data_IF_809855384095
#
_entry.id   IF_809855384095
#
_cell.length_a   1.000
_cell.length_b   1.000
_cell.length_c   1.000
_cell.angle_alpha   90.00
_cell.angle_beta   90.00
_cell.angle_gamma   90.00
#
_symmetry.space_group_name_H-M   'P 1'
#
loop_
_entity.id
_entity.type
_entity.pdbx_description
1 polymer ?
#
# COMPACT_ATOMS: atom_id res chain seq x y z
N UNK A 1 48.94 -62.18 17.74
CA UNK A 1 47.59 -62.16 17.19
C UNK A 1 46.51 -61.72 18.43
N UNK A 2 46.37 -61.87 19.93
CA UNK A 2 45.54 -61.59 20.79
C UNK A 2 45.51 -59.52 21.06
N UNK A 3 47.01 -58.88 20.91
CA UNK A 3 46.71 -57.36 20.62
C UNK A 3 45.95 -56.50 19.82
N UNK A 4 45.74 -57.25 18.46
CA UNK A 4 44.97 -56.73 17.19
C UNK A 4 43.29 -56.67 17.66
N UNK A 5 43.06 -57.61 18.52
CA UNK A 5 41.66 -57.63 18.13
C UNK A 5 41.26 -56.81 19.41
N UNK A 6 41.66 -56.11 20.70
CA UNK A 6 41.56 -55.41 21.86
C UNK A 6 41.48 -53.96 20.94
N UNK A 7 42.41 -53.54 19.87
CA UNK A 7 42.52 -52.24 19.55
C UNK A 7 41.28 -51.96 18.23
N UNK A 8 41.25 -53.36 17.66
CA UNK A 8 40.01 -53.41 16.82
C UNK A 8 38.35 -53.16 17.40
N UNK A 9 38.32 -53.86 18.75
CA UNK A 9 37.23 -53.76 19.38
C UNK A 9 37.48 -52.42 19.93
N UNK A 10 38.38 -51.64 20.46
CA UNK A 10 38.18 -50.23 20.97
C UNK A 10 37.78 -49.18 19.97
N UNK A 11 38.62 -49.30 18.68
CA UNK A 11 38.19 -48.43 17.62
C UNK A 11 36.89 -48.91 17.29
N UNK A 12 36.36 -50.18 17.38
CA UNK A 12 34.73 -50.48 16.83
C UNK A 12 33.86 -49.87 17.35
N UNK A 13 33.96 -49.66 19.02
CA UNK A 13 32.97 -49.22 20.17
C UNK A 13 33.41 -47.38 20.10
N UNK A 14 34.52 -47.11 19.79
CA UNK A 14 34.46 -45.42 20.08
C UNK A 14 33.72 -44.96 18.05
N UNK A 15 34.06 -45.78 17.31
CA UNK A 15 32.74 -45.19 15.78
C UNK A 15 31.73 -45.53 16.22
N UNK A 16 31.30 -46.31 17.23
CA UNK A 16 29.75 -46.59 17.55
C UNK A 16 28.81 -45.52 18.04
N UNK A 17 29.98 -45.01 19.55
CA UNK A 17 29.79 -44.17 20.14
C UNK A 17 29.62 -43.04 19.42
N UNK A 18 30.63 -41.94 18.74
CA UNK A 18 30.34 -41.53 17.94
C UNK A 18 29.49 -41.51 16.53
N UNK A 19 28.92 -42.48 16.02
CA UNK A 19 27.47 -42.62 15.59
C UNK A 19 26.69 -42.24 16.34
N UNK A 20 25.96 -43.00 17.24
CA UNK A 20 25.34 -42.83 18.33
C UNK A 20 25.37 -40.93 18.37
N UNK A 21 26.35 -40.66 19.24
CA UNK A 21 26.20 -39.03 19.40
C UNK A 21 26.05 -37.74 17.98
N UNK A 22 26.12 -38.49 17.38
CA UNK A 22 25.94 -37.68 15.84
C UNK A 22 24.45 -37.80 15.29
N UNK A 23 23.74 -38.99 15.56
CA UNK A 23 22.59 -39.50 15.66
C UNK A 23 21.87 -38.30 16.21
N UNK A 24 21.70 -38.54 18.15
CA UNK A 24 21.72 -37.52 18.35
C UNK A 24 21.58 -36.33 18.49
N UNK A 25 22.46 -35.56 18.04
CA UNK A 25 22.64 -34.18 17.78
C UNK A 25 21.45 -34.17 16.57
N UNK A 26 21.77 -35.02 15.56
CA UNK A 26 21.09 -34.61 14.40
C UNK A 26 19.23 -34.90 14.37
N UNK A 27 18.93 -35.87 15.59
CA UNK A 27 17.54 -35.74 16.06
C UNK A 27 16.92 -34.33 16.73
N UNK A 28 18.26 -34.12 17.68
CA UNK A 28 17.73 -32.55 18.58
C UNK A 28 17.50 -31.56 17.58
N UNK A 29 18.65 -31.61 17.04
CA UNK A 29 18.15 -30.63 15.68
C UNK A 29 17.00 -30.76 14.69
N UNK A 30 16.41 -31.37 14.10
CA UNK A 30 15.08 -31.57 13.51
C UNK A 30 14.28 -31.73 14.67
N UNK A 31 14.40 -32.21 16.19
CA UNK A 31 13.22 -31.78 17.27
C UNK A 31 13.09 -30.02 17.19
N UNK A 32 13.97 -29.36 16.47
CA UNK A 32 14.43 -27.93 17.03
C UNK A 32 13.83 -27.28 16.31
N UNK A 33 14.08 -27.84 14.95
CA UNK A 33 13.05 -27.42 13.52
C UNK A 33 11.93 -27.56 13.47
N UNK A 34 11.38 -28.69 14.17
CA UNK A 34 10.21 -29.06 14.14
C UNK A 34 9.09 -28.05 15.18
N UNK A 35 9.87 -27.98 16.49
CA UNK A 35 9.69 -27.18 17.47
C UNK A 35 9.70 -25.46 16.95
N UNK A 36 10.73 -25.04 16.27
CA UNK A 36 10.58 -23.64 15.76
C UNK A 36 9.33 -23.77 13.98
N UNK A 37 9.67 -24.70 13.51
CA UNK A 37 8.57 -24.59 12.82
C UNK A 37 6.81 -24.92 13.03
N UNK A 38 6.62 -24.96 14.68
CA UNK A 38 5.48 -24.70 15.42
C UNK A 38 5.33 -24.10 16.26
N UNK A 39 6.06 -23.05 16.54
CA UNK A 39 6.72 -21.63 16.71
C UNK A 39 5.50 -20.70 15.84
N UNK A 40 5.97 -20.91 14.61
CA UNK A 40 6.10 -20.00 13.49
C UNK A 40 4.61 -20.25 12.80
N UNK A 41 4.23 -21.08 13.40
CA UNK A 41 2.55 -21.21 13.21
C UNK A 41 1.63 -20.75 14.40
N UNK A 42 1.92 -19.64 15.18
CA UNK A 42 0.78 -19.11 15.55
C UNK A 42 -0.72 -19.59 14.20
N UNK A 43 -1.63 -19.47 15.31
CA UNK A 43 -2.94 -19.76 14.53
C UNK A 43 -3.47 -18.27 14.48
N UNK A 44 -3.82 -18.03 13.16
CA UNK A 44 -4.33 -16.90 12.90
C UNK A 44 -5.53 -16.68 13.84
N UNK A 45 -5.30 -14.94 14.66
CA UNK A 45 -6.71 -14.72 15.41
C UNK A 45 -7.60 -15.09 14.40
N UNK A 46 -9.03 -16.02 14.83
CA UNK A 46 -10.14 -16.01 14.37
C UNK A 46 -10.36 -14.88 13.04
N UNK A 47 -10.17 -15.22 11.76
CA UNK A 47 -10.53 -13.95 10.63
C UNK A 47 -11.46 -13.02 11.65
N UNK A 48 -10.67 -11.71 11.92
CA UNK A 48 -12.03 -10.77 12.03
C UNK A 48 -13.16 -10.67 11.07
N UNK A 49 -14.31 -11.01 11.77
CA UNK A 49 -15.23 -11.25 11.20
C UNK A 49 -15.57 -10.15 10.18
N UNK A 50 -14.63 -10.13 9.03
CA UNK A 50 -15.13 -9.00 7.81
C UNK A 50 -16.56 -9.47 6.67
N UNK A 51 -16.57 -10.72 7.22
CA UNK A 51 -18.38 -10.79 6.65
C UNK A 51 -19.28 -10.10 7.40
N UNK A 52 -19.42 -9.87 8.66
CA UNK A 52 -20.36 -9.13 9.71
C UNK A 52 -20.68 -7.44 9.42
N UNK A 53 -19.25 -6.98 8.85
CA UNK A 53 -19.27 -5.94 8.71
C UNK A 53 -19.67 -5.38 6.99
N UNK A 54 -19.78 -5.80 6.15
CA UNK A 54 -19.93 -5.67 5.00
C UNK A 54 -21.73 -5.80 4.54
N UNK A 55 -23.02 -5.46 5.53
CA UNK A 55 -24.04 -5.79 5.38
C UNK A 55 -24.86 -3.96 4.90
N UNK A 56 -23.92 -3.10 4.57
CA UNK A 56 -24.65 -1.99 4.49
C UNK A 56 -25.41 -2.37 2.93
N UNK A 57 -26.52 -2.62 3.12
CA UNK A 57 -27.24 -3.00 1.45
C UNK A 57 -27.95 -1.44 1.37
N UNK A 58 -27.51 -0.58 1.61
CA UNK A 58 -27.71 0.94 0.98
C UNK A 58 -26.72 1.82 0.55
N UNK A 59 -26.03 1.73 -0.37
CA UNK A 59 -25.06 2.71 -1.00
C UNK A 59 -25.10 4.29 -0.42
N UNK A 60 -24.62 4.57 0.47
CA UNK A 60 -24.43 6.39 1.06
C UNK A 60 -23.47 7.05 0.02
N UNK A 61 -23.84 7.31 -1.29
CA UNK A 61 -23.37 8.09 -2.29
C UNK A 61 -22.88 9.47 -1.68
N UNK A 62 -21.52 9.56 -2.41
CA UNK A 62 -20.72 11.36 -1.80
C UNK A 62 -21.91 12.30 -2.25
N UNK A 63 -22.13 13.20 -1.09
CA UNK A 63 -22.32 14.64 -1.09
C UNK A 63 -21.31 15.80 -1.06
N UNK A 64 -21.33 16.34 -2.02
CA UNK A 64 -19.94 17.59 -2.43
C UNK A 64 -19.96 18.81 -1.22
N UNK A 65 -21.73 18.88 -1.10
CA UNK A 65 -22.24 19.46 0.04
C UNK A 65 -21.79 19.06 1.52
N UNK A 66 -21.90 18.11 1.92
CA UNK A 66 -21.65 17.39 3.63
C UNK A 66 -20.43 16.58 3.41
N UNK A 67 -19.85 16.04 2.44
CA UNK A 67 -18.92 15.18 2.35
C UNK A 67 -17.80 15.45 1.87
N UNK A 68 -16.45 15.26 2.34
CA UNK A 68 -14.80 15.77 1.84
C UNK A 68 -14.49 14.62 1.95
N UNK A 69 -13.59 14.32 0.93
CA UNK A 69 -12.93 12.91 0.32
C UNK A 69 -11.59 13.25 1.26
N UNK A 70 -10.98 12.19 1.85
CA UNK A 70 -9.40 12.46 2.46
C UNK A 70 -8.64 11.43 1.84
N UNK A 71 -7.71 11.67 1.26
CA UNK A 71 -6.83 10.27 0.79
C UNK A 71 -5.80 10.11 1.56
N UNK A 72 -5.84 9.43 2.34
CA UNK A 72 -4.21 9.02 3.02
C UNK A 72 -3.23 8.23 2.30
N UNK A 73 -2.08 9.14 1.54
CA UNK A 73 -1.39 8.35 0.61
C UNK A 73 -0.36 7.93 1.28
N UNK A 74 -0.53 6.41 1.04
CA UNK A 74 1.02 6.01 1.54
C UNK A 74 1.86 6.29 0.41
N UNK A 75 3.33 5.95 0.72
CA UNK A 75 4.74 5.89 0.01
C UNK A 75 4.44 4.50 -0.70
N UNK A 76 4.65 4.98 -1.88
CA UNK A 76 5.10 3.88 -2.80
C UNK A 76 3.79 3.27 -3.28
N UNK A 77 2.45 2.90 -3.16
CA UNK A 77 1.41 2.51 -3.29
C UNK A 77 0.58 3.21 -4.99
N UNK A 78 0.88 3.46 -5.12
CA UNK A 78 0.16 3.75 -6.70
C UNK A 78 -0.58 5.05 -6.32
N UNK A 79 -0.72 5.98 -5.12
CA UNK A 79 -1.26 7.42 -4.55
C UNK A 79 -1.21 8.65 -5.49
N UNK A 80 -0.17 8.28 -6.09
CA UNK A 80 -0.18 9.98 -7.28
C UNK A 80 -0.76 9.68 -8.57
N UNK A 81 -0.98 8.49 -8.60
CA UNK A 81 -2.37 8.33 -9.93
C UNK A 81 -3.53 8.66 -9.28
N UNK A 82 -3.99 7.85 -7.81
CA UNK A 82 -5.23 7.97 -8.02
C UNK A 82 -5.47 9.35 -7.21
N UNK A 83 -4.74 10.61 -7.02
CA UNK A 83 -4.37 11.80 -6.65
C UNK A 83 -4.94 12.35 -8.21
N UNK A 84 -4.41 12.02 -8.69
CA UNK A 84 -4.56 12.76 -10.19
C UNK A 84 -5.90 12.61 -11.04
N UNK A 85 -6.29 11.49 -10.79
CA UNK A 85 -7.64 11.00 -11.27
C UNK A 85 -8.70 11.94 -10.75
N UNK A 86 -8.75 11.70 -9.19
CA UNK A 86 -9.28 12.17 -8.39
C UNK A 86 -9.56 13.99 -9.01
N UNK A 87 -8.36 14.42 -8.72
CA UNK A 87 -8.33 15.96 -9.47
C UNK A 87 -8.61 16.46 -10.86
N UNK A 88 -8.38 15.89 -11.90
CA UNK A 88 -8.57 15.91 -13.20
C UNK A 88 -9.42 14.87 -13.96
N UNK A 89 -10.03 13.93 -13.53
CA UNK A 89 -10.47 12.79 -14.16
C UNK A 89 -11.81 12.56 -13.90
N UNK A 90 -12.66 13.46 -13.37
CA UNK A 90 -13.80 13.35 -12.73
C UNK A 90 -14.32 14.15 -13.64
N UNK A 91 -15.87 13.39 -14.01
CA UNK A 91 -16.96 14.31 -14.99
C UNK A 91 -18.03 14.93 -14.40
N UNK A 92 -17.96 15.03 -13.06
CA UNK A 92 -19.05 15.58 -11.89
C UNK A 92 -18.51 17.14 -12.51
N UNK A 93 -19.82 17.54 -12.75
CA UNK A 93 -19.50 19.38 -12.84
C UNK A 93 -19.13 19.86 -11.43
N UNK A 94 -19.90 19.82 -10.62
CA UNK A 94 -20.23 20.47 -9.29
C UNK A 94 -18.44 20.14 -8.31
N UNK A 95 -17.88 19.21 -8.72
CA UNK A 95 -16.86 18.60 -8.29
C UNK A 95 -15.47 18.65 -9.17
N UNK A 96 -15.43 19.83 -10.08
CA UNK A 96 -14.20 19.92 -11.03
C UNK A 96 -13.05 20.52 -10.58
N UNK A 97 -12.24 20.73 -10.66
CA UNK A 97 -10.64 21.10 -9.88
C UNK A 97 -10.34 22.12 -10.93
N UNK A 98 -9.93 22.92 -10.47
CA UNK A 98 -9.16 24.32 -11.68
C UNK A 98 -7.75 23.90 -11.41
N UNK A 99 -6.70 23.26 -12.39
CA UNK A 99 -5.71 23.08 -12.13
C UNK A 99 -4.43 23.76 -12.84
N UNK A 100 -3.80 24.71 -12.02
CA UNK A 100 -2.79 25.56 -13.04
C UNK A 100 -1.48 25.38 -12.06
N UNK A 101 -0.39 26.11 -12.27
CA UNK A 101 0.99 26.55 -12.27
C UNK A 101 0.83 27.44 -10.63
N UNK A 102 0.00 27.34 -9.92
CA UNK A 102 -0.33 27.53 -8.87
C UNK A 102 0.50 27.88 -7.43
N UNK A 103 0.87 29.06 -6.71
CA UNK A 103 1.34 29.27 -5.08
C UNK A 103 1.28 30.15 -5.13
N UNK A 104 1.17 31.02 -4.04
CA UNK A 104 1.17 32.06 -2.92
C UNK A 104 2.45 32.32 -2.84
N UNK A 105 3.25 32.22 -3.77
CA UNK A 105 4.94 32.61 -3.53
C UNK A 105 5.23 32.93 -4.91
N UNK A 106 6.17 34.43 -4.77
CA UNK A 106 7.03 35.09 -5.97
C UNK A 106 7.56 34.15 -6.96
N UNK A 107 7.73 34.71 -8.17
CA UNK A 107 7.97 33.92 -9.06
C UNK A 107 9.05 32.74 -9.43
N UNK A 108 9.78 32.30 -8.34
CA UNK A 108 10.46 31.62 -7.90
C UNK A 108 9.83 29.85 -8.17
N UNK A 109 8.57 29.83 -7.55
CA UNK A 109 8.35 28.00 -7.37
C UNK A 109 6.79 27.75 -7.71
N UNK A 110 6.34 28.17 -9.15
CA UNK A 110 4.85 27.97 -9.42
C UNK A 110 4.89 26.34 -9.39
N UNK A 111 4.19 25.96 -8.26
CA UNK A 111 3.32 24.37 -8.15
C UNK A 111 2.41 24.08 -9.00
N UNK A 112 2.50 22.89 -9.47
CA UNK A 112 0.93 22.15 -10.29
C UNK A 112 0.26 21.67 -9.13
N UNK A 113 -0.73 22.38 -8.75
CA UNK A 113 -1.81 22.54 -7.59
C UNK A 113 -3.27 22.93 -8.53
N UNK A 114 -4.39 21.84 -7.79
CA UNK A 114 -5.65 21.89 -8.22
C UNK A 114 -6.56 22.80 -7.22
N UNK A 115 -7.41 23.86 -7.47
CA UNK A 115 -8.66 24.03 -6.43
C UNK A 115 -9.54 23.79 -6.49
N UNK A 116 -9.87 22.77 -5.69
CA UNK A 116 -10.80 21.48 -5.86
C UNK A 116 -11.75 21.89 -4.99
N UNK A 117 -12.80 23.18 -5.12
CA UNK A 117 -13.96 23.27 -4.52
C UNK A 117 -15.33 23.09 -5.28
N UNK A 118 -16.45 23.20 -4.36
CA UNK A 118 -17.76 22.86 -4.79
C UNK A 118 -18.81 24.10 -5.24
N UNK A 119 -19.77 23.84 -5.81
CA UNK A 119 -20.27 24.92 -5.83
C UNK A 119 -20.71 25.68 -4.73
N UNK A 120 -20.38 25.96 -3.87
CA UNK A 120 -20.83 26.81 -2.79
C UNK A 120 -19.28 27.62 -2.46
N UNK A 121 -18.26 26.94 -3.04
CA UNK A 121 -16.97 27.61 -2.74
C UNK A 121 -16.39 26.60 -2.17
N UNK A 122 -17.25 25.44 -0.85
CA UNK A 122 -15.87 24.74 -0.14
C UNK A 122 -15.55 23.71 -0.82
N UNK A 123 -14.26 22.90 0.30
CA UNK A 123 -13.47 22.11 0.25
C UNK A 123 -14.39 20.88 0.05
N UNK A 124 -13.94 19.98 -1.41
CA UNK A 124 -14.76 18.50 -1.36
C UNK A 124 -13.58 17.44 -1.33
N UNK A 125 -12.12 17.68 -1.75
CA UNK A 125 -10.85 17.11 -1.19
C UNK A 125 -9.89 17.69 -0.28
N UNK A 126 -9.58 16.74 0.52
CA UNK A 126 -8.13 17.26 1.19
C UNK A 126 -7.48 16.14 0.27
N UNK A 127 -6.02 16.17 -0.15
CA UNK A 127 -5.32 15.52 -0.30
C UNK A 127 -3.80 16.46 -1.15
N UNK A 128 -3.05 15.37 -1.21
CA UNK A 128 -1.39 16.00 -1.95
C UNK A 128 -1.57 17.25 -3.32
N UNK A 129 -2.52 16.82 -4.10
CA UNK A 129 -2.74 18.12 -5.32
C UNK A 129 -3.93 18.73 -5.12
N UNK A 130 -4.60 18.69 -4.06
CA UNK A 130 -5.63 19.67 -3.72
C UNK A 130 -5.09 20.78 -2.77
N UNK A 131 -4.70 20.57 -1.39
CA UNK A 131 -4.30 21.19 -0.51
C UNK A 131 -2.87 20.68 -0.05
N UNK A 132 -2.48 20.07 -0.47
CA UNK A 132 -0.88 20.36 -0.37
C UNK A 132 -0.49 19.01 1.07
N UNK A 133 0.32 19.06 1.46
CA UNK A 133 0.31 18.37 3.13
C UNK A 133 0.01 18.95 4.39
N UNK A 134 -1.44 19.39 3.91
CA UNK A 134 -1.88 20.03 4.57
C UNK A 134 -1.95 19.96 6.18
N UNK A 135 -1.54 18.63 6.73
CA UNK A 135 -1.41 17.74 8.08
C UNK A 135 -0.22 17.05 7.83
N UNK A 136 0.91 17.34 7.20
CA UNK A 136 2.19 16.79 7.16
C UNK A 136 2.52 16.18 6.37
N UNK A 137 3.86 15.71 5.57
CA UNK A 137 4.17 15.68 4.45
C UNK A 137 3.65 13.44 4.66
N UNK A 138 3.16 12.84 3.62
CA UNK A 138 2.63 11.66 4.21
C UNK A 138 2.10 11.38 5.23
N UNK A 139 1.22 12.29 6.16
CA UNK A 139 -0.02 11.96 7.36
C UNK A 139 -0.75 10.32 7.15
N UNK A 140 -0.50 9.94 8.28
CA UNK A 140 -0.87 8.76 8.49
C UNK A 140 -2.07 8.84 8.90
N UNK A 141 -3.27 7.78 8.86
CA UNK A 141 -4.46 7.88 9.43
C UNK A 141 -5.25 8.85 10.61
N UNK A 142 -4.08 8.16 11.97
CA UNK A 142 -4.04 8.95 12.86
C UNK A 142 -3.60 10.37 12.73
N UNK A 143 -2.96 10.98 12.01
CA UNK A 143 -2.91 12.60 12.10
C UNK A 143 -3.76 13.40 11.28
N UNK A 144 -4.24 12.41 10.08
CA UNK A 144 -5.14 13.11 9.06
C UNK A 144 -6.22 13.50 9.80
N UNK A 145 -7.09 11.88 11.07
CA UNK A 145 -8.30 12.13 12.09
C UNK A 145 -8.32 13.27 12.48
N UNK A 146 -6.78 13.65 13.34
CA UNK A 146 -6.73 14.69 14.15
C UNK A 146 -6.77 15.77 13.37
N UNK A 147 -6.27 16.18 12.65
CA UNK A 147 -6.14 17.40 11.92
C UNK A 147 -7.06 17.93 10.72
N UNK A 148 -7.80 17.17 10.12
CA UNK A 148 -8.54 17.34 9.02
C UNK A 148 -9.65 17.94 9.49
N UNK A 149 -10.38 17.95 10.75
CA UNK A 149 -12.18 18.69 10.88
C UNK A 149 -11.30 19.86 11.57
N UNK A 150 -10.25 20.13 12.22
CA UNK A 150 -9.83 21.55 12.37
C UNK A 150 -9.79 22.95 11.01
N UNK A 151 -8.36 21.96 10.19
CA UNK A 151 -8.64 22.87 9.39
C UNK A 151 -9.37 23.15 7.85
N UNK A 152 -10.41 21.87 7.69
CA UNK A 152 -12.01 22.05 7.58
C UNK A 152 -12.89 23.23 8.32
N UNK A 153 -12.70 23.65 9.48
CA UNK A 153 -13.05 24.02 9.90
C UNK A 153 -12.52 26.12 9.95
N UNK A 154 -11.48 25.59 8.85
CA UNK A 154 -10.85 26.90 8.73
C UNK A 154 -11.23 27.52 7.31
N UNK A 155 -11.21 26.94 6.57
CA UNK A 155 -10.87 26.74 5.02
C UNK A 155 -12.29 27.14 4.71
N UNK A 156 -13.69 26.15 5.04
CA UNK A 156 -14.87 26.35 4.54
C UNK A 156 -15.48 27.36 4.65
N UNK A 157 -16.42 27.51 4.11
CA UNK A 157 -17.32 28.91 4.23
C UNK A 157 -18.22 28.84 5.11
N UNK A 158 -19.42 27.71 5.51
CA UNK A 158 -19.99 27.23 6.52
C UNK A 158 -19.59 26.45 7.72
N UNK A 159 -19.00 27.40 8.57
CA UNK A 159 -18.11 26.91 9.51
C UNK A 159 -19.63 25.62 10.51
N UNK A 160 -20.80 26.34 10.55
CA UNK A 160 -21.47 25.52 11.53
C UNK A 160 -22.06 24.10 11.15
N UNK A 161 -21.47 23.48 10.25
CA UNK A 161 -21.81 21.83 9.92
C UNK A 161 -20.96 20.52 9.87
N UNK A 162 -20.43 19.84 11.02
CA UNK A 162 -19.56 18.95 10.80
C UNK A 162 -19.39 18.12 9.39
N UNK A 163 -18.74 18.50 8.50
CA UNK A 163 -18.48 17.89 7.37
C UNK A 163 -17.83 16.52 8.02
N UNK A 164 -19.00 15.04 6.89
CA UNK A 164 -18.69 13.83 6.81
C UNK A 164 -17.01 13.56 6.21
N UNK A 165 -16.03 13.23 7.16
CA UNK A 165 -14.79 12.72 6.23
C UNK A 165 -14.87 11.17 5.41
N UNK A 166 -14.67 11.11 4.45
CA UNK A 166 -14.85 10.00 3.58
C UNK A 166 -13.20 9.36 3.33
N UNK A 167 -12.93 8.81 3.93
CA UNK A 167 -11.17 8.09 3.72
C UNK A 167 -11.39 7.59 2.76
N UNK A 168 -10.49 7.76 2.00
CA UNK A 168 -9.87 6.62 0.65
C UNK A 168 -8.29 6.71 0.36
N UNK A 169 -7.87 5.16 0.38
CA UNK A 169 -6.41 4.79 0.38
C UNK A 169 -5.94 3.74 -0.96
N UNK A 170 -4.88 3.35 -1.29
CA UNK A 170 -4.49 2.67 -1.74
C UNK A 170 -3.39 2.18 -1.34
N UNK A 171 -3.83 0.78 -1.68
CA UNK A 171 -3.06 -0.20 -0.87
C UNK A 171 -1.78 -1.27 -2.59
N UNK A 172 -0.97 -1.86 -2.02
CA UNK A 172 0.01 -2.56 -2.83
C UNK A 172 0.55 -3.72 -2.16
N UNK A 173 0.70 -4.92 -3.02
CA UNK A 173 1.44 -6.01 -2.52
C UNK A 173 3.04 -5.65 -1.78
N UNK A 174 3.00 -5.92 -0.36
CA UNK A 174 3.86 -5.41 0.29
C UNK A 174 5.20 -5.35 -0.19
N UNK A 175 6.01 -6.95 -1.00
CA UNK A 175 7.11 -6.82 -1.30
C UNK A 175 6.93 -5.74 -2.46
N UNK A 176 6.31 -5.54 -3.37
CA UNK A 176 6.57 -4.35 -4.73
C UNK A 176 6.64 -3.29 -3.77
N UNK A 177 5.99 -3.22 -3.17
CA UNK A 177 5.95 -1.95 -2.00
C UNK A 177 7.07 -1.52 -1.67
N UNK A 178 7.65 -2.38 -0.72
CA UNK A 178 9.21 -2.33 -0.39
C UNK A 178 10.04 -2.27 -1.09
N UNK A 179 10.26 -3.12 -1.65
CA UNK A 179 11.30 -2.60 -3.29
C UNK A 179 11.10 -1.33 -3.61
N UNK A 180 9.95 -1.05 -4.19
CA UNK A 180 10.30 0.31 -4.84
C UNK A 180 10.20 1.52 -3.72
N UNK A 181 10.16 0.87 -2.32
CA UNK A 181 10.81 2.23 -1.43
C UNK A 181 12.08 2.19 -0.98
N UNK A 182 12.77 0.70 -1.33
CA UNK A 182 14.38 0.52 -1.29
C UNK A 182 15.00 0.94 -2.47
N UNK A 183 14.02 1.13 -3.68
CA UNK A 183 14.95 2.09 -4.79
C UNK A 183 14.60 3.55 -4.65
N UNK A 184 13.87 3.89 -3.93
CA UNK A 184 13.64 5.52 -3.97
C UNK A 184 14.54 5.85 -2.60
N UNK A 185 14.73 4.84 -1.55
CA UNK A 185 16.02 5.15 -0.67
C UNK A 185 17.38 5.11 -1.48
N UNK A 186 17.81 4.25 -2.03
CA UNK A 186 18.92 4.03 -2.93
C UNK A 186 19.22 4.93 -3.85
N UNK A 187 18.36 5.85 -4.33
CA UNK A 187 18.73 7.32 -4.68
C UNK A 187 18.91 8.41 -4.30
N UNK A 188 18.35 8.42 -2.99
CA UNK A 188 18.44 9.54 -2.22
C UNK A 188 17.41 10.49 -1.17
N UNK A 189 16.56 9.25 -1.52
CA UNK A 189 15.48 10.28 -0.98
C UNK A 189 15.11 10.05 0.56
N UNK A 190 14.25 10.80 0.99
CA UNK A 190 14.59 10.88 2.85
C UNK A 190 13.08 10.75 2.95
N UNK A 191 12.51 11.22 2.77
CA UNK A 191 11.23 11.78 3.70
C UNK A 191 10.85 11.97 5.07
N UNK A 192 12.26 13.05 5.17
CA UNK A 192 12.68 13.26 7.01
C UNK A 192 11.43 14.07 7.48
N UNK A 193 10.53 14.72 6.45
CA UNK A 193 10.00 15.76 7.18
C UNK A 193 8.81 15.04 7.57
N UNK A 194 8.54 13.58 7.04
CA UNK A 194 7.61 13.10 7.64
C UNK A 194 7.51 13.01 9.09
N UNK A 195 6.04 12.84 9.72
CA UNK A 195 5.71 13.32 11.18
C UNK A 195 4.88 11.81 10.97
N UNK A 196 4.76 11.11 12.00
CA UNK A 196 3.92 9.69 12.49
C UNK A 196 3.46 10.17 13.69
N UNK A 197 2.07 10.17 14.07
CA UNK A 197 1.55 10.40 15.23
C UNK A 197 1.76 8.96 15.97
N UNK A 198 2.64 9.39 17.49
CA UNK A 198 2.37 8.42 18.43
C UNK A 198 3.39 8.64 19.55
N UNK A 199 3.77 8.34 20.58
CA UNK A 199 4.14 9.41 21.56
C UNK A 199 5.43 9.21 22.06
N UNK A 200 6.25 10.17 22.56
CA UNK A 200 7.48 9.74 22.85
C UNK A 200 8.56 10.03 21.51
N UNK A 201 9.64 9.84 22.18
CA UNK A 201 11.19 9.91 21.06
C UNK A 201 11.01 8.60 19.72
N UNK A 202 11.05 9.13 18.66
CA UNK A 202 11.28 8.04 17.47
C UNK A 202 12.84 6.98 17.90
N UNK A 203 12.84 6.11 17.08
CA UNK A 203 14.09 5.44 17.42
C UNK A 203 15.46 6.17 16.70
N UNK A 204 16.31 5.93 16.83
CA UNK A 204 17.45 6.57 15.87
C UNK A 204 17.35 6.14 14.71
N UNK A 205 17.31 7.30 13.45
CA UNK A 205 17.25 6.68 11.75
C UNK A 205 18.31 5.92 11.50
N UNK A 206 17.96 4.92 10.69
CA UNK A 206 18.82 3.91 10.01
C UNK A 206 19.96 4.45 9.32
N UNK A 207 20.16 5.71 8.84
CA UNK A 207 21.14 6.56 8.00
C UNK A 207 21.87 7.60 9.13
N UNK A 208 22.88 7.93 8.86
CA UNK A 208 23.91 9.34 8.88
C UNK A 208 24.07 10.29 8.30
N UNK A 209 24.15 11.44 8.70
CA UNK A 209 24.37 12.10 7.51
C UNK A 209 23.36 13.35 7.08
N UNK A 210 23.67 13.59 5.86
CA UNK A 210 22.10 14.07 5.31
C UNK A 210 20.85 13.42 5.44
N UNK A 211 21.12 12.38 5.88
CA UNK A 211 19.66 11.53 5.86
C UNK A 211 18.99 10.84 4.51
N UNK A 212 20.30 11.05 3.56
CA UNK A 212 20.01 9.71 2.06
C UNK A 212 20.66 8.95 2.70
N UNK A 213 19.98 7.34 2.00
CA UNK A 213 20.32 6.26 2.18
C UNK A 213 20.79 6.11 0.41
N UNK A 214 22.11 6.86 -0.23
CA UNK A 214 22.14 6.26 -1.07
C UNK A 214 23.05 5.35 -1.15
N UNK A 215 22.85 4.27 -2.14
CA UNK A 215 23.49 3.16 -2.65
C UNK A 215 23.23 2.01 -1.86
N UNK A 216 22.64 1.99 -0.41
CA UNK A 216 22.26 0.86 0.14
C UNK A 216 21.91 -0.02 -0.19
N UNK A 217 22.31 -1.45 0.27
CA UNK A 217 21.96 -2.68 -0.29
C UNK A 217 19.99 -3.05 0.38
N UNK A 218 19.91 -3.62 -0.21
CA UNK A 218 18.16 -4.35 0.62
C UNK A 218 18.75 -5.39 1.57
N UNK A 219 19.78 -5.72 1.74
CA UNK A 219 20.01 -6.63 3.22
C UNK A 219 19.95 -5.62 4.20
N UNK A 220 20.71 -4.63 4.07
CA UNK A 220 20.84 -3.43 5.29
C UNK A 220 19.56 -2.79 5.04
N UNK A 221 18.41 -2.00 3.80
CA UNK A 221 17.51 -1.76 4.30
C UNK A 221 16.44 -2.64 5.04
N UNK A 222 16.64 -3.67 4.68
CA UNK A 222 15.80 -5.03 5.51
C UNK A 222 15.99 -5.01 6.71
N UNK A 223 17.56 -5.19 7.02
CA UNK A 223 17.87 -5.41 8.61
C UNK A 223 17.62 -4.29 9.82
N UNK A 224 17.69 -3.18 9.21
CA UNK A 224 17.50 -1.57 9.69
C UNK A 224 16.09 -2.16 10.64
N UNK A 225 15.55 -2.42 11.96
CA UNK A 225 14.87 -2.42 12.54
C UNK A 225 13.94 -1.49 13.07
N UNK A 226 14.47 -0.22 12.81
CA UNK A 226 13.52 1.44 12.82
C UNK A 226 13.71 1.92 11.40
N UNK A 227 13.71 1.26 10.28
CA UNK A 227 13.31 1.76 8.95
C UNK A 227 12.09 1.78 8.82
N UNK A 228 11.19 3.03 8.53
CA UNK A 228 9.96 3.51 8.23
C UNK A 228 9.17 2.35 7.22
N UNK A 229 9.95 2.24 6.30
CA UNK A 229 9.65 1.09 4.97
C UNK A 229 9.13 -0.48 5.33
N UNK A 230 9.62 -0.64 6.70
CA UNK A 230 8.85 -1.77 7.41
C UNK A 230 7.47 -1.93 7.96
N UNK A 231 6.38 -2.90 7.74
CA UNK A 231 4.76 -2.70 7.83
C UNK A 231 4.77 -1.48 7.85
N UNK A 232 4.62 -0.77 6.66
CA UNK A 232 4.34 0.81 6.26
C UNK A 232 3.34 1.09 6.46
N UNK A 233 2.10 0.00 5.61
CA UNK A 233 0.45 0.10 5.35
C UNK A 233 0.05 -0.28 6.47
N UNK A 234 0.77 -0.88 7.33
CA UNK A 234 -0.29 -1.21 8.84
C UNK A 234 0.38 -0.49 9.78
N UNK A 235 1.17 0.30 9.52
CA UNK A 235 1.73 1.59 10.01
C UNK A 235 0.74 2.82 10.52
N UNK A 236 0.45 3.06 8.79
CA UNK A 236 0.22 4.00 8.51
C UNK A 236 -1.52 4.26 8.09
N UNK A 237 -1.88 3.39 8.75
CA UNK A 237 -3.59 2.64 8.64
C UNK A 237 -4.22 2.89 9.72
N UNK A 238 -3.37 1.99 10.89
CA UNK A 238 -3.01 1.98 12.29
C UNK A 238 -3.54 3.29 13.03
N UNK A 239 -4.27 3.40 14.46
CA UNK A 239 -4.21 4.72 15.19
C UNK A 239 -3.00 4.22 15.92
N UNK A 240 -2.21 5.09 15.82
CA UNK A 240 -1.10 4.99 16.73
C UNK A 240 -0.89 5.97 17.62
N UNK A 241 -1.34 7.21 17.98
CA UNK A 241 -1.37 7.83 18.64
C UNK A 241 -1.01 7.78 20.19
N UNK A 242 -1.69 6.67 20.75
CA UNK A 242 -1.90 6.11 22.17
C UNK A 242 -0.39 5.23 22.54
N UNK A 243 0.46 5.03 21.33
CA UNK A 243 1.73 4.52 21.23
C UNK A 243 2.66 4.42 21.44
N UNK A 244 3.44 4.30 22.20
CA UNK A 244 5.11 4.61 22.23
C UNK A 244 5.93 4.52 20.37
N UNK A 245 6.72 6.05 20.41
CA UNK A 245 7.03 5.99 18.83
C UNK A 245 8.21 4.48 18.70
N UNK A 246 8.87 4.62 19.53
CA UNK A 246 9.64 3.36 20.26
C UNK A 246 9.18 1.84 19.64
N UNK A 247 7.30 1.44 20.41
CA UNK A 247 6.94 0.44 19.63
C UNK A 247 6.76 0.15 18.66
N UNK A 248 5.52 1.51 17.99
CA UNK A 248 5.28 1.36 16.72
C UNK A 248 6.28 1.11 15.43
N UNK A 249 7.79 1.38 15.76
CA UNK A 249 8.50 1.35 14.88
C UNK A 249 10.13 0.33 15.10
N UNK A 250 9.56 -0.25 16.04
CA UNK A 250 9.97 -1.16 17.02
C UNK A 250 9.21 -3.00 16.14
N UNK A 251 10.17 -3.03 14.55
CA UNK A 251 8.90 -4.06 14.02
C UNK A 251 9.28 -5.90 14.75
N UNK A 252 8.16 -6.42 14.72
CA UNK A 252 8.67 -7.98 14.66
C UNK A 252 8.13 -7.76 17.15
N UNK A 253 7.06 -7.27 16.82
CA UNK A 253 6.59 -7.04 18.72
C UNK A 253 5.03 -7.29 18.50
N UNK A 254 4.89 -7.41 19.60
CA UNK A 254 3.16 -7.54 20.12
C UNK A 254 2.35 -5.97 19.47
N UNK A 255 3.23 -5.14 19.61
CA UNK A 255 2.67 -3.84 18.56
C UNK A 255 2.33 -3.76 17.56
N UNK A 256 2.82 -4.75 17.05
CA UNK A 256 2.53 -5.02 15.16
C UNK A 256 1.22 -5.83 15.25
N UNK A 257 0.84 -6.53 15.97
CA UNK A 257 -0.92 -7.22 15.68
C UNK A 257 -1.56 -6.13 16.13
N UNK A 258 -1.57 -5.48 17.61
CA UNK A 258 -1.77 -4.52 17.45
C UNK A 258 -2.59 -3.29 16.52
N UNK A 259 -1.06 -2.99 15.65
CA UNK A 259 -1.23 -1.99 14.76
C UNK A 259 -2.17 -2.94 13.48
N UNK A 260 -1.73 -3.60 13.05
CA UNK A 260 -2.46 -4.70 12.43
C UNK A 260 -3.84 -4.85 12.12
N UNK A 261 -4.31 -4.54 13.71
CA UNK A 261 -6.19 -5.26 14.10
C UNK A 261 -6.42 -3.83 13.98
N UNK A 262 -5.79 -2.64 14.22
CA UNK A 262 -6.21 -1.07 14.23
C UNK A 262 -6.35 -0.65 12.87
N UNK A 263 -4.83 -1.08 11.86
CA UNK A 263 -5.84 -1.09 10.34
C UNK A 263 -6.66 -1.63 9.69
N UNK A 264 -6.62 -2.67 10.21
CA UNK A 264 -8.24 -4.12 9.42
C UNK A 264 -8.64 -2.64 10.44
N UNK A 265 -9.57 -2.93 10.82
CA UNK A 265 -10.73 -1.52 11.24
C UNK A 265 -10.59 -0.26 10.72
N UNK A 266 -9.80 0.23 10.62
CA UNK A 266 -10.02 1.35 9.94
C UNK A 266 -10.06 1.33 8.31
N UNK A 267 -9.30 0.01 7.69
CA UNK A 267 -9.74 0.06 6.77
C UNK A 267 -10.81 -0.11 6.14
N UNK A 268 -11.93 -1.53 7.36
CA UNK A 268 -13.34 -1.68 7.08
C UNK A 268 -13.91 -1.02 7.06
N UNK A 269 -13.31 0.88 7.65
CA UNK A 269 -14.43 1.71 7.79
C UNK A 269 -14.46 2.45 7.30
N UNK A 270 -13.02 2.55 5.96
CA UNK A 270 -12.80 3.58 4.90
C UNK A 270 -14.13 3.68 3.82
N UNK A 271 -14.26 4.96 3.32
CA UNK A 271 -15.08 5.02 2.35
C UNK A 271 -14.86 4.00 0.78
N UNK A 272 -13.97 4.11 0.35
CA UNK A 272 -13.40 3.08 -0.41
C UNK A 272 -11.83 2.96 -0.46
N UNK A 273 -11.41 1.73 -0.39
CA UNK A 273 -9.68 1.85 -1.05
C UNK A 273 -9.72 1.10 -2.07
N UNK A 274 -7.99 1.27 -3.19
CA UNK A 274 -7.98 0.60 -4.48
C UNK A 274 -6.60 -0.07 -4.11
N UNK A 275 -6.22 -1.32 -4.72
CA UNK A 275 -5.21 -2.11 -5.02
C UNK A 275 -4.45 -1.64 -6.27
N UNK A 276 -3.29 -1.56 -5.80
CA UNK A 276 -2.47 -1.23 -6.98
C UNK A 276 -2.36 -1.88 -8.32
N UNK A 277 -2.73 -3.18 -7.90
CA UNK A 277 -2.39 -4.42 -9.10
C UNK A 277 -3.99 -4.48 -9.70
N UNK A 278 -5.06 -3.41 -9.29
CA UNK A 278 -6.10 -3.64 -9.80
C UNK A 278 -7.09 -2.45 -10.04
N UNK A 279 -6.21 -1.87 -11.06
CA UNK A 279 -6.64 -0.17 -11.03
C UNK A 279 -8.11 0.17 -12.13
N UNK A 280 -8.66 -0.80 -12.83
CA UNK A 280 -9.90 -0.83 -13.08
C UNK A 280 -10.50 -1.24 -12.14
N UNK A 281 -10.45 -2.10 -11.93
CA UNK A 281 -11.54 -2.67 -10.66
C UNK A 281 -11.18 -1.52 -9.25
N UNK A 282 -10.53 -1.15 -9.37
CA UNK A 282 -10.75 0.47 -8.20
C UNK A 282 -11.14 1.25 -8.41
N UNK A 283 -11.27 1.02 -9.97
CA UNK A 283 -12.10 2.59 -10.84
C UNK A 283 -13.32 2.34 -10.09
N UNK A 284 -13.75 0.99 -10.50
CA UNK A 284 -15.29 0.49 -10.43
C UNK A 284 -15.58 0.54 -9.19
N UNK A 285 -14.51 -0.18 -8.12
CA UNK A 285 -15.29 0.27 -6.73
C UNK A 285 -15.39 1.95 -6.16
N UNK A 286 -14.55 2.57 -6.46
CA UNK A 286 -14.97 4.16 -6.19
C UNK A 286 -15.83 4.81 -6.83
N UNK A 287 -16.19 4.40 -8.21
CA UNK A 287 -17.26 4.96 -8.95
C UNK A 287 -18.91 4.56 -8.52
N UNK A 288 -19.05 3.27 -8.14
CA UNK A 288 -19.59 2.69 -7.46
C UNK A 288 -20.55 3.18 -6.11
N UNK A 289 -19.46 2.87 -5.02
CA UNK A 289 -19.14 3.42 -3.83
C UNK A 289 -19.37 4.88 -3.41
N UNK A 290 -18.80 5.83 -4.19
CA UNK A 290 -18.65 7.10 -3.76
C UNK A 290 -19.35 8.07 -5.07
N UNK A 291 -20.78 7.15 -5.97
CA UNK A 291 -20.91 7.89 -7.23
C UNK A 291 -20.28 8.80 -8.00
N UNK A 292 -18.90 8.00 -7.82
CA UNK A 292 -18.28 8.88 -8.90
C UNK A 292 -17.80 8.13 -10.57
N UNK A 293 -17.68 9.41 -11.59
CA UNK A 293 -17.59 9.30 -12.60
C UNK A 293 -16.41 9.73 -13.11
N UNK A 294 -15.23 9.13 -14.01
CA UNK A 294 -14.29 9.74 -14.56
C UNK A 294 -14.17 9.32 -15.87
N UNK A 295 -13.56 10.38 -16.60
CA UNK A 295 -13.23 10.28 -17.77
C UNK A 295 -12.95 9.24 -18.72
N UNK A 296 -11.39 8.66 -18.17
CA UNK A 296 -10.78 7.68 -18.78
C UNK A 296 -10.59 6.23 -17.55
N UNK A 297 -10.77 5.81 -18.14
CA UNK A 297 -10.41 4.35 -17.35
C UNK A 297 -8.91 4.23 -16.95
N UNK A 298 -8.95 3.54 -15.72
CA UNK A 298 -7.28 3.80 -14.92
C UNK A 298 -6.83 2.46 -15.59
N UNK A 299 -5.66 3.04 -16.37
CA UNK A 299 -4.72 2.42 -16.83
C UNK A 299 -3.74 1.26 -16.27
N UNK A 300 -3.57 0.29 -16.41
CA UNK A 300 -2.79 -1.08 -15.54
C UNK A 300 -1.53 -0.74 -15.97
N UNK A 301 -0.39 -0.35 -14.96
CA UNK A 301 1.09 -0.50 -15.59
C UNK A 301 1.53 -1.31 -14.91
N UNK A 302 1.37 -2.30 -15.50
CA UNK A 302 2.85 -3.38 -14.74
C UNK A 302 4.15 -2.90 -15.01
N UNK A 303 4.52 -2.14 -15.83
CA UNK A 303 5.99 -1.71 -15.94
C UNK A 303 6.53 -0.74 -14.97
N UNK A 304 6.40 -0.82 -13.47
CA UNK A 304 6.92 0.19 -12.50
C UNK A 304 8.01 -0.10 -11.82
N UNK A 305 8.61 0.71 -11.72
CA UNK A 305 9.94 0.77 -11.19
C UNK A 305 10.65 -0.46 -10.19
N UNK A 306 9.48 -0.79 -9.58
CA UNK A 306 9.89 -1.99 -9.01
C UNK A 306 9.94 -3.14 -10.07
N UNK A 307 9.22 -2.99 -11.31
CA UNK A 307 9.30 -4.33 -12.13
C UNK A 307 10.08 -4.28 -13.30
N UNK A 308 10.53 -2.82 -13.65
CA UNK A 308 11.18 -2.32 -14.98
C UNK A 308 13.16 -2.52 -14.82
N UNK A 309 13.28 -2.59 -13.17
CA UNK A 309 14.39 -3.19 -13.00
C UNK A 309 14.69 -4.38 -13.27
N UNK A 310 13.47 -5.30 -13.50
CA UNK A 310 13.78 -6.84 -14.51
C UNK A 310 13.60 -6.88 -15.46
N UNK A 311 13.82 -5.48 -16.09
CA UNK A 311 13.98 -5.15 -17.51
C UNK A 311 15.32 -4.57 -18.18
N UNK A 312 16.27 -4.29 -17.00
CA UNK A 312 17.29 -2.97 -17.17
C UNK A 312 18.53 -3.83 -16.94
N UNK A 313 18.36 -5.45 -16.56
CA UNK A 313 19.71 -6.35 -16.78
C UNK A 313 19.45 -7.15 -18.16
N UNK A 314 20.07 -7.49 -18.94
CA UNK A 314 19.89 -8.14 -20.22
C UNK A 314 18.76 -9.59 -19.95
N UNK A 315 17.59 -9.47 -20.91
CA UNK A 315 16.84 -10.83 -20.88
C UNK A 315 16.87 -11.78 -20.43
N UNK A 316 15.85 -12.33 -19.65
CA UNK A 316 15.08 -12.92 -19.05
C UNK A 316 13.85 -13.43 -18.62
N UNK A 317 13.10 -13.84 -19.32
CA UNK A 317 11.43 -14.07 -18.69
C UNK A 317 11.14 -14.63 -17.69
N UNK A 318 12.57 -15.51 -16.93
CA UNK A 318 12.04 -16.09 -15.84
C UNK A 318 13.05 -15.21 -14.86
N UNK A 319 11.85 -14.95 -13.74
CA UNK A 319 13.15 -14.49 -12.15
C UNK A 319 14.00 -15.01 -12.29
N UNK A 320 15.18 -14.54 -12.50
CA UNK A 320 16.50 -14.52 -11.84
C UNK A 320 16.53 -15.20 -10.19
N UNK A 321 17.45 -16.35 -9.75
CA UNK A 321 17.19 -16.65 -8.37
C UNK A 321 17.58 -14.90 -7.55
N UNK A 322 18.13 -14.57 -7.77
CA UNK A 322 18.40 -13.31 -6.89
C UNK A 322 17.40 -12.16 -6.84
N UNK A 323 16.27 -12.53 -7.68
CA UNK A 323 14.79 -11.56 -8.06
C UNK A 323 14.12 -12.34 -7.10
N UNK A 324 14.01 -13.77 -6.93
CA UNK A 324 13.14 -14.23 -5.96
C UNK A 324 13.50 -14.21 -4.68
N UNK A 325 15.14 -14.22 -4.51
CA UNK A 325 15.55 -13.75 -3.00
C UNK A 325 15.12 -12.28 -2.85
N UNK A 326 15.62 -11.40 -3.68
CA UNK A 326 14.97 -9.99 -2.97
C UNK A 326 13.41 -10.08 -2.72
N UNK A 327 12.92 -10.29 -3.50
CA UNK A 327 11.42 -10.84 -3.27
C UNK A 327 11.09 -11.06 -1.81
N UNK A 328 11.48 -12.44 -1.68
CA UNK A 328 11.11 -13.10 -0.15
C UNK A 328 11.94 -12.37 0.96
N UNK A 329 12.94 -12.00 1.03
CA UNK A 329 13.77 -11.04 1.62
C UNK A 329 12.87 -9.79 2.34
N UNK A 330 11.90 -8.90 0.78
CA UNK A 330 10.53 -8.18 1.22
C UNK A 330 9.91 -8.43 1.87
N UNK A 331 9.66 -9.74 2.06
CA UNK A 331 8.06 -10.55 2.41
C UNK A 331 8.05 -10.42 3.71
N UNK A 332 9.54 -11.57 4.18
CA UNK A 332 9.87 -11.62 5.63
C UNK A 332 9.88 -10.27 6.23
N UNK A 333 10.81 -8.83 5.51
CA UNK A 333 10.44 -7.81 6.17
C UNK A 333 9.42 -7.13 6.59
N UNK A 334 8.32 -7.88 6.01
CA UNK A 334 6.77 -7.30 6.31
C UNK A 334 5.71 -7.86 6.39
N UNK A 335 6.02 -8.33 7.74
CA UNK A 335 4.72 -9.84 7.83
C UNK A 335 3.45 -9.15 8.13
N UNK A 336 3.18 -7.86 8.72
CA UNK A 336 2.24 -6.94 9.19
C UNK A 336 1.38 -6.69 8.22
N UNK A 337 2.45 -5.83 6.94
CA UNK A 337 1.62 -5.50 5.64
C UNK A 337 1.19 -7.20 4.80
N UNK A 338 1.75 -8.37 5.02
CA UNK A 338 1.37 -9.45 4.30
C UNK A 338 0.24 -9.70 5.05
N UNK A 339 0.00 -10.05 5.85
CA UNK A 339 -1.66 -10.05 6.64
C UNK A 339 -2.92 -9.55 6.55
N UNK A 340 -2.46 -7.66 6.70
CA UNK A 340 -3.38 -6.75 5.95
C UNK A 340 -3.14 -6.78 4.78
N UNK A 341 -2.74 -7.04 3.73
CA UNK A 341 -3.09 -6.92 1.99
C UNK A 341 -3.87 -8.03 1.91
N UNK A 342 -3.65 -9.60 2.31
CA UNK A 342 -4.11 -10.60 2.49
C UNK A 342 -5.96 -10.51 2.66
N UNK A 343 -6.10 -9.76 4.03
CA UNK A 343 -7.47 -9.50 4.08
C UNK A 343 -7.87 -8.38 3.23
N UNK A 344 -7.28 -7.58 3.07
CA UNK A 344 -7.64 -6.20 2.14
C UNK A 344 -7.94 -6.84 0.55
N UNK A 345 -7.34 -7.68 -0.08
CA UNK A 345 -7.83 -8.58 -1.10
C UNK A 345 -8.56 -9.38 -0.89
N UNK A 346 -8.89 -10.16 -0.07
CA UNK A 346 -10.50 -10.63 0.25
C UNK A 346 -11.34 -9.85 0.66
N UNK A 347 -11.29 -8.37 0.97
CA UNK A 347 -12.35 -7.47 1.63
C UNK A 347 -12.34 -7.10 -0.13
N UNK A 348 -11.56 -6.62 -0.97
CA UNK A 348 -11.55 -5.88 -2.12
C UNK A 348 -12.41 -6.99 -3.08
N UNK A 349 -12.44 -7.85 -3.31
CA UNK A 349 -12.70 -8.86 -4.46
C UNK A 349 -14.39 -9.22 -3.56
N UNK A 350 -14.49 -9.56 -2.22
CA UNK A 350 -15.58 -9.62 -1.88
C UNK A 350 -16.93 -8.41 -2.12
N UNK A 351 -16.14 -6.95 -2.57
CA UNK A 351 -16.99 -5.61 -2.28
C UNK A 351 -17.32 -5.90 -3.74
N UNK A 352 -16.28 -6.11 -4.92
CA UNK A 352 -16.12 -5.96 -6.34
C UNK A 352 -17.34 -6.93 -6.56
N UNK A 353 -17.42 -8.35 -6.43
CA UNK A 353 -18.16 -9.29 -6.29
C UNK A 353 -19.87 -9.12 -5.97
N UNK A 354 -19.57 -8.58 -5.01
CA UNK A 354 -21.72 -7.79 -4.27
C UNK A 354 -21.96 -7.13 -5.42
N UNK A 355 -21.26 -6.43 -5.63
CA UNK A 355 -21.53 -5.04 -6.76
C UNK A 355 -22.09 -5.45 -7.98
N UNK A 356 -20.75 -6.45 -8.91
CA UNK A 356 -20.91 -6.70 -10.04
C UNK A 356 -22.16 -7.73 -9.94
N UNK A 357 -22.68 -8.41 -8.99
CA UNK A 357 -24.05 -9.62 -9.29
C UNK A 357 -24.87 -8.58 -8.65
N UNK A 358 -24.75 -7.40 -8.59
CA UNK A 358 -25.79 -6.74 -9.01
C UNK A 358 -26.08 -5.27 -9.89
N UNK A 359 -25.18 -5.48 -10.82
CA UNK A 359 -25.07 -4.70 -11.66
C UNK A 359 -26.12 -3.93 -12.62
N UNK A 360 -27.00 -3.28 -12.93
CA UNK A 360 -27.95 -2.81 -14.13
C UNK A 360 -27.44 -3.15 -15.32
N UNK A 361 -26.07 -2.77 -15.56
CA UNK A 361 -25.19 -2.32 -16.76
C UNK A 361 -24.95 -4.14 -17.35
N UNK A 362 -24.91 -5.47 -15.98
CA UNK A 362 -24.95 -6.69 -16.84
C UNK A 362 -26.07 -7.19 -17.19
N UNK A 363 -25.39 -7.98 -17.90
CA UNK A 363 -26.69 -9.14 -18.36
C UNK A 363 -27.32 -10.10 -17.26
N UNK A 364 -28.00 -10.56 -16.74
CA UNK A 364 -28.37 -11.58 -15.94
C UNK A 364 -27.53 -12.69 -16.09
N UNK A 365 -27.05 -13.14 -17.06
CA UNK A 365 -26.26 -14.40 -17.34
C UNK A 365 -24.78 -13.89 -16.72
N UNK A 366 -24.26 -12.72 -17.31
CA UNK A 366 -23.25 -12.41 -16.09
C UNK A 366 -23.37 -11.96 -14.91
N UNK A 367 -24.65 -11.58 -14.27
CA UNK A 367 -24.71 -11.40 -13.38
C UNK A 367 -24.78 -12.91 -12.17
N UNK A 368 -25.26 -13.75 -12.96
CA UNK A 368 -25.50 -15.11 -12.37
C UNK A 368 -24.04 -15.72 -11.96
N UNK A 369 -23.19 -15.50 -12.71
CA UNK A 369 -21.93 -16.49 -13.23
C UNK A 369 -21.03 -15.82 -12.15
N UNK A 370 -21.06 -14.01 -11.88
CA UNK A 370 -20.62 -13.52 -10.58
C UNK A 370 -21.15 -14.47 -9.47
N UNK A 371 -22.78 -14.49 -9.00
CA UNK A 371 -23.29 -14.97 -7.89
C UNK A 371 -22.57 -16.39 -7.74
N UNK A 372 -23.08 -17.76 -8.73
CA UNK A 372 -22.51 -18.67 -8.52
C UNK A 372 -20.92 -19.03 -8.67
N UNK A 373 -19.98 -18.13 -8.81
CA UNK A 373 -18.52 -18.44 -8.63
C UNK A 373 -18.60 -18.39 -7.19
N UNK A 374 -18.15 -19.39 -6.91
CA UNK A 374 -17.98 -19.86 -4.92
C UNK A 374 -16.42 -19.84 -5.07
N UNK A 375 -16.21 -17.94 -4.73
CA UNK A 375 -14.71 -17.70 -4.60
C UNK A 375 -13.74 -17.64 -5.99
N UNK A 376 -14.28 -18.31 -6.95
CA UNK A 376 -13.49 -18.94 -8.35
C UNK A 376 -13.29 -17.91 -8.90
N UNK A 377 -14.50 -17.02 -9.31
CA UNK A 377 -13.66 -15.91 -10.12
C UNK A 377 -12.75 -15.18 -10.01
N UNK A 378 -11.54 -15.48 -10.76
CA UNK A 378 -10.52 -15.08 -10.34
C UNK A 378 -10.88 -13.10 -10.98
N UNK A 379 -9.87 -12.28 -9.98
CA UNK A 379 -9.31 -10.69 -10.47
C UNK A 379 -9.74 -10.64 -11.54
N UNK A 380 -9.05 -11.46 -12.67
CA UNK A 380 -9.21 -10.92 -13.73
C UNK A 380 -10.57 -11.06 -14.52
N UNK A 381 -11.62 -11.52 -13.93
CA UNK A 381 -12.42 -11.71 -14.39
C UNK A 381 -13.37 -10.82 -14.18
N UNK A 382 -13.67 -10.54 -13.18
CA UNK A 382 -13.77 -9.27 -12.24
C UNK A 382 -13.77 -8.20 -12.98
N UNK A 383 -12.38 -7.85 -13.35
CA UNK A 383 -12.40 -6.64 -13.84
C UNK A 383 -12.25 -6.64 -15.23
N UNK A 384 -12.87 -7.24 -16.07
CA UNK A 384 -12.66 -7.79 -17.12
C UNK A 384 -14.52 -7.27 -17.09
N UNK A 385 -15.56 -7.42 -16.58
CA UNK A 385 -16.70 -7.13 -16.20
C UNK A 385 -16.92 -5.66 -15.57
N UNK A 386 -16.42 -5.47 -14.65
CA UNK A 386 -15.75 -3.86 -14.19
C UNK A 386 -15.26 -2.88 -15.29
N UNK A 387 -14.84 -3.45 -16.43
CA UNK A 387 -14.22 -2.63 -17.21
C UNK A 387 -15.16 -2.29 -18.50
N UNK A 388 -15.95 -3.31 -18.75
CA UNK A 388 -17.37 -3.19 -19.83
C UNK A 388 -18.32 -2.43 -18.88
N UNK A 389 -18.29 -2.25 -17.91
CA UNK A 389 -19.67 -1.29 -17.11
C UNK A 389 -18.90 0.03 -17.07
N UNK A 390 -17.49 0.57 -17.13
CA UNK A 390 -16.96 1.63 -16.70
C UNK A 390 -17.41 2.40 -18.42
N UNK A 391 -17.18 1.72 -19.33
CA UNK A 391 -17.27 1.95 -20.81
C UNK A 391 -18.52 2.27 -21.11
N UNK A 392 -19.57 1.36 -20.40
CA UNK A 392 -21.17 2.01 -20.97
C UNK A 392 -21.57 2.87 -20.43
N UNK A 393 -20.72 3.41 -18.98
CA UNK A 393 -20.86 4.67 -18.12
C UNK A 393 -20.35 6.05 -18.90
N UNK A 394 -19.59 5.56 -20.07
CA UNK A 394 -18.64 6.58 -20.73
C UNK A 394 -17.49 7.11 -20.81
N UNK A 395 -16.59 6.20 -19.68
CA UNK A 395 -15.10 6.16 -19.52
C UNK A 395 -14.74 5.68 -20.80
N UNK A 396 -13.40 6.75 -21.34
CA UNK A 396 -12.70 6.14 -22.43
C UNK A 396 -11.48 5.40 -22.47
N UNK A 397 -10.87 4.14 -22.82
CA UNK A 397 -9.49 4.12 -22.71
C UNK A 397 -8.15 5.04 -23.17
N UNK A 398 -7.69 4.43 -22.77
CA UNK A 398 -6.34 5.58 -22.48
C UNK A 398 -5.49 4.75 -23.62
N UNK A 399 -5.47 5.82 -24.69
CA UNK A 399 -4.64 5.67 -26.06
C UNK A 399 -3.68 5.43 -25.72
N UNK A 400 -2.27 5.03 -27.09
CA UNK A 400 -1.49 4.04 -27.19
C UNK A 400 -0.30 5.54 -27.40
N UNK A 401 -0.37 6.73 -27.82
CA UNK A 401 0.31 7.84 -27.33
C UNK A 401 0.19 8.30 -25.72
N UNK A 402 -0.74 8.60 -25.34
CA UNK A 402 -0.67 8.82 -23.52
C UNK A 402 0.04 7.53 -22.63
N UNK A 403 -0.29 6.07 -23.48
CA UNK A 403 0.74 4.97 -22.37
C UNK A 403 2.18 5.26 -22.80
N UNK A 404 2.12 5.84 -24.31
CA UNK A 404 3.63 5.75 -24.32
C UNK A 404 4.45 6.69 -23.61
N UNK A 405 3.86 8.12 -23.55
CA UNK A 405 4.07 9.13 -23.27
C UNK A 405 4.27 8.96 -21.48
N UNK A 406 3.07 8.30 -20.47
CA UNK A 406 3.09 7.80 -19.43
C UNK A 406 4.60 7.27 -19.13
N UNK A 407 5.01 5.58 -19.83
CA UNK A 407 6.26 5.08 -19.81
C UNK A 407 7.61 5.56 -20.15
N UNK A 408 7.49 6.56 -21.19
CA UNK A 408 9.02 7.44 -21.07
C UNK A 408 9.00 8.24 -19.86
N UNK A 409 8.10 9.33 -19.55
CA UNK A 409 7.92 9.89 -18.15
C UNK A 409 8.60 8.80 -16.94
N UNK A 410 8.16 7.78 -16.75
CA UNK A 410 8.56 6.75 -16.02
C UNK A 410 9.99 6.37 -15.99
N UNK A 411 10.60 5.66 -17.66
CA UNK A 411 12.08 5.33 -17.77
C UNK A 411 12.86 7.01 -17.57
N UNK A 412 12.48 8.01 -17.70
CA UNK A 412 13.13 8.94 -17.12
C UNK A 412 13.36 9.73 -15.95
N UNK A 413 12.30 9.27 -15.25
CA UNK A 413 12.70 9.19 -13.77
C UNK A 413 13.26 8.28 -12.90
N UNK A 414 13.57 7.10 -13.73
CA UNK A 414 14.67 5.93 -13.78
C UNK A 414 15.83 6.16 -13.83
N UNK A 415 15.94 6.97 -15.05
CA UNK A 415 17.34 6.77 -15.58
C UNK A 415 18.09 8.64 -14.57
N UNK A 416 17.32 9.45 -14.55
CA UNK A 416 17.81 10.74 -13.41
C UNK A 416 17.68 10.02 -12.14
N UNK A 417 18.71 9.26 -11.80
CA UNK A 417 19.57 9.31 -10.59
C UNK A 417 20.15 10.24 -10.29
N UNK A 418 20.05 11.25 -9.29
CA UNK A 418 21.03 12.24 -9.08
C UNK A 418 20.57 13.76 -8.25
N UNK A 419 19.62 14.67 -9.05
CA UNK A 419 19.62 15.79 -8.81
C UNK A 419 18.03 16.65 -8.03
N UNK A 420 17.07 15.63 -8.89
CA UNK A 420 15.96 16.40 -9.06
C UNK A 420 14.96 16.37 -7.47
N UNK A 421 14.75 15.32 -6.89
CA UNK A 421 13.95 14.47 -5.99
C UNK A 421 14.01 15.24 -4.49
N UNK A 422 14.70 16.07 -4.43
CA UNK A 422 14.86 16.97 -3.07
C UNK A 422 13.50 17.90 -3.50
N UNK A 423 12.85 17.80 -4.54
CA UNK A 423 11.86 18.57 -4.71
C UNK A 423 10.42 18.24 -3.66
N UNK A 424 10.88 16.88 -3.20
CA UNK A 424 9.90 16.34 -2.91
C UNK A 424 10.03 15.92 -1.62
N UNK A 425 10.72 16.56 -0.77
CA UNK A 425 11.46 16.89 0.75
C UNK A 425 11.17 18.50 1.30
N UNK A 426 11.19 19.17 0.51
CA UNK A 426 11.07 20.58 0.45
C UNK A 426 10.05 21.28 0.69
N UNK A 427 8.37 20.17 0.27
CA UNK A 427 7.57 20.81 0.52
C UNK A 427 6.83 20.75 2.84
N UNK A 428 7.13 21.16 3.64
CA UNK A 428 6.57 21.67 4.87
C UNK A 428 6.78 23.30 4.99
#
# INVERSE_FOLDING_TARGET
RLWCTGLVRHLWRRRRRQAAIVAAAVTALLALLLLASASLRRPLPPPFQLESASTIESVDLFDSRRDVIVLLHMQKTGGSHLNRQLVSGLRRPDMRCQCGLGGLGGARRRKWRCSCRNSRGDLWIVSRYSTGWLCGLHADFAALSACVPGQLAALDSDFERPRRLRYVTMLRRPADRFLSEWQHARRGATWRKSQPTCRGRRPPPCRTGDGAWRGVSLAEFAACRANPALNRQARMLANASGLPCRAVFANGNRTADLLLASALHNLVGMAAFGLTEWQILTQYLLSRRLGLSFSRLFWQQDATVASNWRASGNFSLVADAGDLQQRRLAELANPADARLYAAAERLFFGQARRLLAREPLLSAGQRARVRDADSAIGGDALTALARRVLLELGAVEVDDAEKADIRRRVRKKLLRAGNDEAESDSNS
#
